data_IF_093373865614
#
_entry.id   IF_093373865614
#
_cell.length_a   1.000
_cell.length_b   1.000
_cell.length_c   1.000
_cell.angle_alpha   90.00
_cell.angle_beta   90.00
_cell.angle_gamma   90.00
#
_symmetry.space_group_name_H-M   'P 1'
#
loop_
_entity.id
_entity.type
_entity.pdbx_description
1 polymer ?
#
# COMPACT_ATOMS: atom_id res chain seq x y z
N UNK A 1 -24.45 23.72 -6.00
CA UNK A 1 -23.12 23.13 -6.09
C UNK A 1 -22.44 23.01 -7.22
N UNK A 2 -21.95 23.49 -7.54
CA UNK A 2 -20.64 23.86 -8.48
C UNK A 2 -20.28 22.45 -9.16
N UNK A 3 -20.41 21.98 -10.08
CA UNK A 3 -19.97 20.92 -11.54
C UNK A 3 -18.73 19.76 -10.47
N UNK A 4 -19.16 18.79 -10.30
CA UNK A 4 -18.59 18.13 -9.42
C UNK A 4 -17.42 17.75 -9.79
N UNK A 5 -16.14 18.04 -9.99
CA UNK A 5 -14.76 17.36 -9.96
C UNK A 5 -14.48 17.10 -8.85
N UNK A 6 -14.76 15.38 -8.24
CA UNK A 6 -14.32 14.43 -7.54
C UNK A 6 -12.69 14.90 -7.69
N UNK A 7 -12.12 15.21 -6.57
CA UNK A 7 -10.29 15.26 -6.40
C UNK A 7 -10.32 14.04 -6.01
N UNK A 8 -9.69 12.80 -7.07
CA UNK A 8 -9.07 11.96 -7.27
C UNK A 8 -7.88 11.65 -6.24
N UNK A 9 -7.96 11.92 -5.27
CA UNK A 9 -6.65 12.36 -4.22
C UNK A 9 -5.67 10.25 -4.09
N UNK A 10 -4.75 10.47 -4.84
CA UNK A 10 -4.14 9.01 -4.87
C UNK A 10 -3.18 9.29 -3.82
N UNK A 11 -2.49 7.85 -3.07
CA UNK A 11 -1.51 7.49 -2.62
C UNK A 11 -0.74 6.69 -3.55
N UNK A 12 0.85 6.64 -3.55
CA UNK A 12 1.54 5.31 -4.00
C UNK A 12 3.10 5.98 -4.07
N UNK A 13 3.48 4.52 -3.44
CA UNK A 13 4.25 4.69 -2.25
C UNK A 13 5.27 2.89 -2.86
N UNK A 14 6.34 3.23 -3.03
CA UNK A 14 7.27 1.48 -3.27
C UNK A 14 7.82 1.36 -1.97
N UNK A 15 7.49 -0.39 -1.73
CA UNK A 15 7.59 -1.27 -0.66
C UNK A 15 9.01 -2.57 -1.20
N UNK A 16 10.59 -2.55 -0.73
CA UNK A 16 11.12 -3.33 -0.94
C UNK A 16 10.38 -4.49 0.24
N UNK A 17 10.39 -6.01 -0.59
CA UNK A 17 10.17 -7.10 0.33
C UNK A 17 11.02 -7.81 0.17
N UNK A 18 11.30 -9.19 0.27
CA UNK A 18 12.13 -10.43 -0.10
C UNK A 18 11.19 -11.03 -0.55
N UNK A 19 11.58 -12.01 -2.04
CA UNK A 19 10.76 -12.75 -2.92
C UNK A 19 10.02 -13.84 -2.56
N UNK A 20 10.26 -14.13 -2.07
CA UNK A 20 9.55 -15.47 -0.87
C UNK A 20 8.04 -14.70 -0.33
N UNK A 21 8.03 -13.57 0.51
CA UNK A 21 7.19 -13.22 0.87
C UNK A 21 5.90 -12.15 0.10
N UNK A 22 6.56 -12.07 -1.23
CA UNK A 22 5.57 -11.14 -2.11
C UNK A 22 4.35 -11.42 -1.93
N UNK A 23 4.22 -12.65 -2.27
CA UNK A 23 2.49 -12.77 -2.38
C UNK A 23 1.88 -13.02 -1.08
N UNK A 24 2.32 -13.29 0.04
CA UNK A 24 1.82 -13.01 1.09
C UNK A 24 1.55 -11.64 1.35
N UNK A 25 2.47 -10.74 1.48
CA UNK A 25 2.50 -9.06 1.24
C UNK A 25 1.40 -8.82 0.74
N UNK A 26 1.23 -8.95 -0.53
CA UNK A 26 0.47 -8.39 -1.27
C UNK A 26 -1.29 -8.87 -1.38
N UNK A 27 -1.04 -10.40 -0.55
CA UNK A 27 -2.82 -10.40 0.06
C UNK A 27 -3.16 -9.30 1.07
N UNK A 28 -2.03 -9.63 2.65
CA UNK A 28 -2.16 -8.58 3.34
C UNK A 28 -2.52 -7.35 2.95
N UNK A 29 -1.76 -6.49 1.33
CA UNK A 29 -2.04 -5.29 1.41
C UNK A 29 -3.41 -5.20 0.55
N UNK A 30 -3.61 -6.23 0.10
CA UNK A 30 -5.13 -6.56 -0.63
C UNK A 30 -6.27 -6.09 0.59
N UNK A 31 -5.82 -7.14 1.60
CA UNK A 31 -7.04 -6.87 2.78
C UNK A 31 -6.93 -5.60 3.67
N UNK A 32 -5.79 -4.92 3.28
CA UNK A 32 -5.72 -3.15 3.82
C UNK A 32 -7.02 -2.32 3.05
N UNK A 33 -6.54 -2.71 1.79
CA UNK A 33 -7.45 -2.24 1.08
C UNK A 33 -9.45 -2.43 0.81
N UNK A 34 -8.92 -3.87 1.31
CA UNK A 34 -10.52 -3.89 1.27
C UNK A 34 -11.60 -3.71 2.52
N UNK A 35 -10.47 -3.52 3.73
CA UNK A 35 -11.27 -3.54 4.72
C UNK A 35 -10.95 -1.83 5.54
N UNK A 36 -10.38 -1.27 4.80
CA UNK A 36 -10.41 0.54 5.02
C UNK A 36 -11.05 1.44 4.06
N UNK A 37 -12.00 1.92 5.14
CA UNK A 37 -13.38 2.84 4.41
C UNK A 37 -13.07 4.20 3.69
N UNK A 38 -12.24 4.33 4.41
CA UNK A 38 -11.45 5.76 3.87
C UNK A 38 -10.92 5.37 2.05
N UNK A 39 -10.65 4.39 1.58
CA UNK A 39 -10.37 4.04 0.36
C UNK A 39 -10.84 3.51 -0.35
N UNK A 40 -10.92 3.99 -1.83
CA UNK A 40 -11.43 3.69 -3.04
C UNK A 40 -11.14 1.89 -3.56
N UNK A 41 -11.85 0.76 -3.27
CA UNK A 41 -11.55 -0.52 -3.41
C UNK A 41 -11.32 -0.49 -4.80
N UNK A 42 -11.87 -0.01 -5.67
CA UNK A 42 -11.95 -0.46 -7.02
C UNK A 42 -10.76 -0.07 -8.16
N UNK A 43 -9.77 0.91 -7.62
CA UNK A 43 -8.61 1.08 -8.36
C UNK A 43 -7.29 1.13 -7.45
N UNK A 44 -7.30 0.14 -6.20
CA UNK A 44 -6.45 0.14 -5.49
C UNK A 44 -5.75 -1.03 -5.71
N UNK A 45 -4.53 -1.26 -5.82
CA UNK A 45 -3.47 -2.22 -6.43
C UNK A 45 -2.39 -2.48 -5.69
N UNK A 46 -1.42 -3.72 -5.80
CA UNK A 46 -0.19 -3.77 -5.05
C UNK A 46 0.53 -4.48 -6.34
N UNK A 47 1.60 -4.07 -7.05
CA UNK A 47 1.71 -5.17 -7.94
C UNK A 47 3.71 -5.00 -8.07
N UNK A 48 4.58 -6.61 -8.10
CA UNK A 48 6.02 -5.88 -8.63
C UNK A 48 6.42 -4.86 -9.79
N UNK A 49 6.63 -4.26 -9.09
CA UNK A 49 7.68 -2.96 -9.89
C UNK A 49 8.91 -3.29 -10.52
N UNK A 50 9.42 -3.86 -10.03
CA UNK A 50 10.77 -4.64 -9.74
C UNK A 50 11.31 -5.80 -9.08
N UNK A 51 12.46 -6.34 -9.48
CA UNK A 51 12.92 -7.81 -9.30
C UNK A 51 14.20 -7.80 -9.09
N UNK A 52 15.03 -7.51 -7.96
CA UNK A 52 16.11 -8.28 -7.96
C UNK A 52 16.78 -9.88 -7.37
N UNK A 53 16.78 -10.31 -8.90
CA UNK A 53 17.52 -11.96 -8.12
C UNK A 53 18.07 -12.32 -7.43
N UNK A 54 19.31 -11.71 -8.00
CA UNK A 54 20.74 -11.72 -7.55
C UNK A 54 20.64 -12.18 -5.41
N UNK A 55 19.61 -10.50 -5.09
CA UNK A 55 19.41 -10.45 -3.73
C UNK A 55 18.50 -10.66 -3.23
N UNK A 56 17.55 -11.61 -3.98
CA UNK A 56 16.59 -12.48 -3.63
C UNK A 56 15.38 -11.33 -3.24
N UNK A 57 14.92 -10.02 -3.71
CA UNK A 57 14.46 -9.26 -3.23
C UNK A 57 13.11 -8.78 -4.51
N UNK A 58 12.31 -7.60 -4.31
CA UNK A 58 11.30 -7.43 -5.19
C UNK A 58 10.64 -6.03 -4.50
N UNK A 59 10.47 -5.35 -5.33
CA UNK A 59 9.57 -3.83 -4.79
C UNK A 59 8.64 -3.78 -5.59
N UNK A 60 7.35 -4.10 -4.49
CA UNK A 60 6.06 -3.79 -4.84
C UNK A 60 6.06 -2.33 -5.06
N UNK A 61 5.08 -1.55 -6.12
CA UNK A 61 4.29 -0.39 -5.89
C UNK A 61 2.76 -0.57 -5.54
N UNK A 62 2.77 -0.15 -4.28
CA UNK A 62 1.28 0.48 -4.03
C UNK A 62 0.96 1.05 -3.99
N UNK A 63 -0.43 1.24 -4.66
CA UNK A 63 -1.62 2.62 -5.37
C UNK A 63 -2.89 2.23 -4.71
N UNK A 64 -3.39 3.06 -4.06
CA UNK A 64 -4.40 3.18 -3.59
C UNK A 64 -5.49 5.06 -3.85
N UNK A 65 -6.88 5.13 -4.32
CA UNK A 65 -7.78 6.47 -4.29
C UNK A 65 -7.97 6.57 -2.77
N UNK A 66 -8.12 7.97 -2.81
CA UNK A 66 -8.69 8.00 -1.06
C UNK A 66 -10.14 8.44 -1.47
N UNK A 67 -11.40 8.08 -0.73
CA UNK A 67 -12.85 8.56 -0.48
C UNK A 67 -13.05 10.13 -0.29
N UNK A 68 -11.70 10.83 0.49
CA UNK A 68 -12.01 12.27 0.86
C UNK A 68 -12.09 13.30 0.14
N UNK A 69 -12.38 14.61 0.13
CA UNK A 69 -12.24 15.51 -0.48
C UNK A 69 -11.37 16.50 -0.06
N UNK A 70 -11.38 16.39 1.39
CA UNK A 70 -10.33 17.74 1.92
C UNK A 70 -9.13 17.18 1.78
N UNK A 71 -7.96 17.99 1.90
CA UNK A 71 -6.06 17.75 2.10
C UNK A 71 -6.12 17.31 3.78
N UNK A 72 -6.66 17.52 4.46
CA UNK A 72 -6.40 17.52 5.92
C UNK A 72 -6.55 15.95 6.20
N UNK A 73 -7.80 15.48 5.45
CA UNK A 73 -7.89 14.02 6.00
C UNK A 73 -7.38 13.12 4.45
N UNK A 74 -6.77 13.75 3.72
CA UNK A 74 -6.14 13.48 2.61
C UNK A 74 -4.25 12.84 3.32
N UNK A 75 -3.83 13.88 3.96
CA UNK A 75 -2.95 13.23 4.72
C UNK A 75 -2.76 12.58 6.26
N UNK A 76 -4.00 12.86 6.61
CA UNK A 76 -4.51 11.92 7.83
C UNK A 76 -4.15 10.08 7.53
N UNK A 77 -5.00 10.15 6.14
CA UNK A 77 -5.20 8.65 5.86
C UNK A 77 -4.27 8.29 5.07
N UNK A 78 -3.43 8.94 4.28
CA UNK A 78 -2.23 8.77 3.74
C UNK A 78 -0.86 8.44 5.03
N UNK A 79 -0.49 9.08 6.10
CA UNK A 79 0.30 8.82 7.08
C UNK A 79 -0.57 7.61 7.99
N UNK A 80 -1.71 7.36 7.67
CA UNK A 80 -2.65 5.84 8.53
C UNK A 80 -1.61 4.94 7.16
N UNK A 81 -1.92 5.13 6.15
CA UNK A 81 -1.72 3.79 5.25
C UNK A 81 0.06 3.56 5.12
N UNK A 82 0.33 5.01 5.43
CA UNK A 82 2.35 4.17 5.48
C UNK A 82 2.53 3.50 6.62
N UNK A 83 2.04 3.86 7.66
CA UNK A 83 2.21 3.31 8.67
C UNK A 83 1.20 1.77 9.38
N UNK A 84 0.37 1.60 8.45
CA UNK A 84 -0.01 0.37 8.06
C UNK A 84 1.11 -0.91 7.33
N UNK A 85 1.18 -0.29 6.15
CA UNK A 85 2.29 -0.81 5.42
C UNK A 85 3.82 -1.38 6.47
N UNK A 86 4.12 -0.28 6.37
CA UNK A 86 4.99 -0.08 7.87
C UNK A 86 5.42 -0.99 8.64
N UNK A 87 4.30 -1.34 9.27
CA UNK A 87 3.35 -2.72 10.38
C UNK A 87 3.89 -4.02 9.73
N UNK A 88 2.97 -3.69 8.55
CA UNK A 88 3.28 -5.19 7.76
C UNK A 88 4.73 -5.56 7.79
N UNK A 89 5.80 -4.86 7.05
CA UNK A 89 6.77 -5.06 6.74
C UNK A 89 7.63 -5.62 7.92
N UNK A 90 7.65 -4.60 9.00
CA UNK A 90 8.66 -5.22 10.49
C UNK A 90 7.63 -6.64 10.78
N UNK A 91 6.12 -6.76 10.62
CA UNK A 91 6.00 -7.93 11.17
C UNK A 91 6.25 -9.86 10.62
N UNK A 92 6.47 -9.49 9.24
CA UNK A 92 7.32 -10.16 7.89
C UNK A 92 8.77 -10.51 8.58
N UNK A 93 9.55 -9.67 8.92
CA UNK A 93 10.65 -9.47 9.27
C UNK A 93 11.00 -10.22 10.63
N UNK A 94 9.91 -9.89 11.26
CA UNK A 94 9.66 -10.74 13.04
C UNK A 94 9.27 -12.42 12.95
N UNK A 95 8.31 -12.30 11.59
CA UNK A 95 8.37 -13.77 11.08
C UNK A 95 9.69 -14.53 10.58
N UNK A 96 10.31 -14.00 9.91
CA UNK A 96 11.60 -14.83 9.26
C UNK A 96 12.68 -14.00 9.41
N UNK A 97 13.06 -13.84 10.10
CA UNK A 97 14.78 -13.86 10.84
C UNK A 97 15.60 -13.88 9.68
N UNK A 98 16.35 -13.49 8.65
CA UNK A 98 17.41 -13.51 8.08
C UNK A 98 18.13 -14.70 8.39
N UNK A 99 18.70 -15.71 8.06
CA UNK A 99 19.84 -16.52 8.59
C UNK A 99 20.95 -15.44 8.95
#
# INVERSE_FOLDING_TARGET
MKNGERVNWRFTTELKVEMDEVERIREEINKIFEEDKDLEQEDSYALIHDADFANRTAVLIVSCFTKTDTHEDYFRIRDAMLLKLRKLIDATKKSNPLP
#
